data_IF_265534645587
#
_entry.id   IF_265534645587
#
_cell.length_a   1.000
_cell.length_b   1.000
_cell.length_c   1.000
_cell.angle_alpha   90.00
_cell.angle_beta   90.00
_cell.angle_gamma   90.00
#
_symmetry.space_group_name_H-M   'P 1'
#
loop_
_entity.id
_entity.type
_entity.pdbx_description
1 polymer ?
#
# COMPACT_ATOMS: atom_id res chain seq x y z
N UNK A 1 8.24 5.89 -24.61
CA UNK A 1 6.88 5.87 -23.61
C UNK A 1 5.90 6.26 -22.57
N UNK A 2 5.07 6.77 -22.75
CA UNK A 2 4.04 7.59 -22.15
C UNK A 2 4.12 7.53 -20.76
N UNK A 3 4.20 8.04 -19.64
CA UNK A 3 3.93 7.55 -18.35
C UNK A 3 2.91 8.13 -17.89
N UNK A 4 2.00 6.66 -17.69
CA UNK A 4 0.83 6.10 -17.65
C UNK A 4 0.73 6.72 -15.90
N UNK A 5 0.73 7.60 -15.43
CA UNK A 5 0.43 8.19 -13.98
C UNK A 5 -1.08 8.04 -13.45
N UNK A 6 -1.11 6.71 -12.80
CA UNK A 6 -2.34 6.89 -12.06
C UNK A 6 -2.53 7.19 -10.69
N UNK A 7 -3.23 8.00 -10.77
CA UNK A 7 -3.33 8.79 -9.04
C UNK A 7 -4.52 8.15 -8.15
N UNK A 8 -4.92 7.46 -7.13
CA UNK A 8 -6.12 6.77 -6.32
C UNK A 8 -5.92 7.75 -5.10
N UNK A 9 -7.46 8.28 -4.31
CA UNK A 9 -7.38 8.44 -3.18
C UNK A 9 -8.15 7.57 -2.45
N UNK A 10 -7.51 6.86 -1.41
CA UNK A 10 -7.89 5.71 -0.11
C UNK A 10 -8.43 5.94 0.97
N UNK A 11 -9.53 6.23 0.54
CA UNK A 11 -11.13 6.17 2.22
C UNK A 11 -10.53 5.22 3.01
N UNK A 12 -10.06 6.33 4.40
CA UNK A 12 -9.55 5.47 5.72
C UNK A 12 -7.73 5.44 5.37
N UNK A 13 -7.35 5.81 4.30
CA UNK A 13 -5.84 5.49 4.39
C UNK A 13 -5.21 4.11 4.17
N UNK A 14 -3.89 4.35 3.97
CA UNK A 14 -3.18 3.66 3.69
C UNK A 14 -2.44 2.97 4.84
N UNK A 15 -2.76 1.60 4.90
CA UNK A 15 -1.76 1.25 6.14
C UNK A 15 -0.78 0.69 5.61
N UNK A 16 0.29 1.63 6.26
CA UNK A 16 2.18 1.44 5.92
C UNK A 16 2.19 0.27 5.95
N UNK A 17 2.15 -0.83 6.74
CA UNK A 17 2.23 -2.09 7.73
C UNK A 17 2.13 -2.72 5.88
N UNK A 18 0.21 -3.05 6.24
CA UNK A 18 -0.21 -4.00 4.86
C UNK A 18 0.79 -3.98 3.88
N UNK A 19 0.98 -2.68 2.98
CA UNK A 19 1.54 -2.09 2.03
C UNK A 19 3.04 -2.89 2.29
N UNK A 20 3.88 -2.62 2.93
CA UNK A 20 5.73 -3.07 3.22
C UNK A 20 5.08 -4.83 2.88
N UNK A 21 4.14 -5.81 3.07
CA UNK A 21 3.85 -6.87 3.28
C UNK A 21 3.25 -7.26 2.10
N UNK A 22 2.56 -6.22 1.52
CA UNK A 22 2.50 -6.55 0.01
C UNK A 22 3.19 -6.19 -0.92
N UNK A 23 4.61 -5.30 -0.42
CA UNK A 23 5.37 -5.16 -1.44
C UNK A 23 6.43 -6.50 -1.36
N UNK A 24 6.51 -6.93 -0.11
CA UNK A 24 7.59 -8.28 0.35
C UNK A 24 7.21 -9.36 -0.62
N UNK A 25 5.49 -9.55 -0.64
CA UNK A 25 4.84 -10.47 -1.52
C UNK A 25 5.30 -10.40 -2.90
N UNK A 26 5.03 -9.25 -3.14
CA UNK A 26 5.51 -9.13 -5.16
C UNK A 26 6.65 -9.25 -5.25
N UNK A 27 7.80 -8.77 -4.14
CA UNK A 27 9.30 -9.18 -4.53
C UNK A 27 9.68 -10.25 -4.49
N UNK A 28 9.23 -11.31 -3.75
CA UNK A 28 9.01 -12.68 -3.39
C UNK A 28 8.65 -13.43 -5.11
N UNK A 29 7.54 -13.42 -5.06
CA UNK A 29 7.34 -14.08 -6.35
C UNK A 29 7.24 -13.88 -7.73
N UNK A 30 7.90 -12.14 -8.02
CA UNK A 30 8.34 -12.11 -9.45
C UNK A 30 9.51 -11.70 -9.13
N UNK A 31 10.29 -12.04 -7.70
CA UNK A 31 11.83 -11.74 -8.02
C UNK A 31 12.81 -10.50 -8.20
N UNK A 32 11.83 -9.44 -7.88
CA UNK A 32 12.03 -7.79 -8.51
C UNK A 32 12.80 -7.29 -7.54
N UNK A 33 13.64 -6.40 -7.56
CA UNK A 33 14.47 -5.58 -6.38
C UNK A 33 13.39 -4.36 -5.88
N UNK A 34 13.04 -4.16 -5.10
CA UNK A 34 12.09 -3.29 -4.36
C UNK A 34 12.61 -2.38 -3.10
N UNK A 35 12.52 -1.61 -3.40
CA UNK A 35 13.43 -0.61 -2.41
C UNK A 35 12.19 0.18 -1.48
N UNK A 36 11.64 0.27 -0.58
CA UNK A 36 10.77 1.20 0.35
C UNK A 36 11.43 1.79 1.35
N UNK A 37 11.21 3.57 1.42
CA UNK A 37 11.28 4.08 2.50
C UNK A 37 9.84 5.07 3.10
N UNK A 38 9.99 5.01 4.26
CA UNK A 38 9.08 5.36 4.71
C UNK A 38 9.48 6.49 5.52
N UNK A 39 8.97 8.14 5.80
CA UNK A 39 8.96 9.14 6.29
C UNK A 39 7.90 9.79 6.37
N UNK A 40 7.55 9.06 8.59
CA UNK A 40 5.91 9.42 9.01
C UNK A 40 5.36 9.07 7.89
N UNK A 41 3.82 9.40 7.32
CA UNK A 41 2.97 9.25 6.78
C UNK A 41 3.02 9.06 4.98
N UNK A 42 4.10 9.29 4.45
CA UNK A 42 4.31 9.49 3.55
C UNK A 42 5.25 7.64 3.27
N UNK A 43 4.71 7.38 2.25
CA UNK A 43 5.81 5.93 1.79
C UNK A 43 6.04 6.06 0.20
N UNK A 44 7.41 5.97 0.41
CA UNK A 44 7.68 5.86 -1.39
C UNK A 44 8.68 4.06 -2.08
N UNK A 45 7.39 4.07 -2.61
CA UNK A 45 8.67 2.54 -3.29
C UNK A 45 9.24 2.65 -4.63
N UNK A 46 9.89 2.52 -4.30
CA UNK A 46 11.08 1.93 -5.69
C UNK A 46 11.50 1.01 -6.08
N UNK A 47 10.81 0.44 -7.55
CA UNK A 47 11.21 -1.05 -7.98
C UNK A 47 12.10 -0.78 -9.32
N UNK A 48 12.70 -1.55 -9.02
CA UNK A 48 13.43 -2.45 -10.58
C UNK A 48 13.54 -3.44 -11.20
N UNK A 49 12.83 -3.86 -12.42
CA UNK A 49 12.96 -4.72 -12.87
C UNK A 49 13.94 -4.41 -13.96
N UNK A 50 15.30 -5.08 -14.52
CA UNK A 50 16.00 -5.13 -15.15
C UNK A 50 16.56 -3.71 -15.89
N UNK A 51 16.49 -2.94 -14.67
CA UNK A 51 16.94 -2.04 -14.72
C UNK A 51 16.38 -0.68 -14.91
N UNK A 52 15.05 -0.73 -15.10
CA UNK A 52 13.95 0.19 -14.69
C UNK A 52 13.64 0.46 -13.41
N UNK A 53 13.51 1.87 -13.14
CA UNK A 53 12.64 2.70 -12.33
C UNK A 53 11.55 2.54 -11.74
N UNK A 54 10.75 1.58 -11.38
CA UNK A 54 9.37 1.73 -11.29
C UNK A 54 9.17 2.65 -9.75
N UNK A 55 8.07 3.31 -9.96
CA UNK A 55 8.14 4.60 -8.06
C UNK A 55 6.16 4.43 -7.73
N UNK A 56 6.06 3.79 -6.90
CA UNK A 56 5.00 3.79 -6.31
C UNK A 56 5.01 4.87 -5.48
N UNK A 57 4.63 5.63 -4.95
CA UNK A 57 4.47 7.22 -4.35
C UNK A 57 3.19 7.42 -3.38
N UNK A 58 3.26 7.04 -2.51
CA UNK A 58 2.16 7.26 -1.36
C UNK A 58 2.33 8.51 -0.47
N UNK A 59 1.66 9.17 -0.82
CA UNK A 59 1.35 11.06 -0.40
C UNK A 59 0.42 11.00 0.89
N UNK A 60 0.97 11.68 2.14
CA UNK A 60 0.20 11.13 3.03
C UNK A 60 -0.74 10.73 3.78
N UNK A 61 -0.61 9.43 3.44
CA UNK A 61 -1.42 8.26 4.07
C UNK A 61 -2.76 7.71 3.10
N UNK A 62 -2.89 8.84 1.93
CA UNK A 62 -4.24 8.76 1.81
C UNK A 62 -4.36 8.47 0.39
N UNK A 63 -3.20 9.69 -0.85
CA UNK A 63 -3.23 9.26 -2.34
C UNK A 63 -1.94 8.76 -2.57
N UNK A 64 -2.20 7.59 -3.58
CA UNK A 64 -1.74 6.96 -4.06
C UNK A 64 -1.01 7.10 -5.53
N UNK A 65 -0.01 7.57 -6.01
CA UNK A 65 0.18 7.37 -7.65
C UNK A 65 1.28 6.13 -7.76
N UNK A 66 0.65 5.93 -8.89
CA UNK A 66 1.20 4.58 -9.51
C UNK A 66 1.86 4.53 -11.00
N UNK A 67 2.81 4.97 -11.26
CA UNK A 67 3.80 5.70 -12.22
C UNK A 67 3.79 4.80 -13.19
N UNK A 68 3.64 3.38 -12.81
CA UNK A 68 3.85 2.11 -14.44
C UNK A 68 2.90 1.50 -14.01
N UNK A 69 2.74 0.54 -14.56
CA UNK A 69 2.14 -1.33 -14.66
C UNK A 69 2.29 -1.84 -13.71
N UNK A 70 3.99 -1.99 -13.10
CA UNK A 70 4.60 -2.58 -12.57
C UNK A 70 3.96 -2.49 -10.88
N UNK A 71 3.70 -0.83 -10.69
CA UNK A 71 3.29 -0.20 -9.61
C UNK A 71 2.20 -0.66 -9.30
N UNK A 72 1.49 -1.08 -10.32
CA UNK A 72 -0.59 -1.63 -9.98
C UNK A 72 -0.44 -2.87 -9.21
N UNK A 73 0.65 -3.69 -9.42
CA UNK A 73 0.69 -4.95 -8.91
C UNK A 73 1.01 -4.55 -7.72
N UNK A 74 1.35 -4.34 -7.42
CA UNK A 74 1.61 -4.30 -5.82
C UNK A 74 0.40 -3.14 -5.20
N UNK A 75 -0.20 -2.49 -5.62
CA UNK A 75 -1.33 -1.73 -5.39
C UNK A 75 -2.32 -2.90 -5.14
N UNK A 76 -2.56 -3.60 -6.26
CA UNK A 76 -3.35 -4.87 -5.92
C UNK A 76 -3.41 -5.81 -5.36
N UNK A 77 -2.01 -6.15 -4.77
CA UNK A 77 -1.91 -6.76 -3.59
C UNK A 77 -2.21 -6.26 -2.41
N UNK A 78 -2.02 -4.81 -2.20
CA UNK A 78 -2.10 -4.34 -0.84
C UNK A 78 -3.50 -4.41 -1.05
N UNK A 79 -4.46 -3.91 -2.04
CA UNK A 79 -6.27 -4.27 -1.65
C UNK A 79 -6.53 -5.02 -1.57
N UNK A 80 -6.14 -6.58 -2.31
CA UNK A 80 -6.31 -7.88 -1.78
C UNK A 80 -6.78 -8.37 -0.52
N UNK A 81 -5.01 -7.27 0.44
CA UNK A 81 -5.04 -7.88 1.68
C UNK A 81 -5.55 -6.80 2.67
N UNK A 82 -6.09 -5.76 2.34
CA UNK A 82 -6.56 -4.99 2.42
C UNK A 82 -8.10 -5.40 3.00
N UNK A 83 -8.71 -5.88 1.95
CA UNK A 83 -10.19 -6.28 2.00
C UNK A 83 -10.19 -7.38 2.95
N UNK A 84 -8.90 -8.50 2.88
CA UNK A 84 -9.38 -9.34 3.51
C UNK A 84 -8.86 -8.95 5.25
N UNK A 85 -8.69 -7.87 5.51
CA UNK A 85 -8.18 -7.53 6.74
C UNK A 85 -9.57 -6.23 7.55
N UNK A 86 -10.35 -6.31 6.41
CA UNK A 86 -12.00 -4.98 6.47
C UNK A 86 -12.58 -5.77 7.88
N UNK A 87 -13.03 -7.13 7.88
CA UNK A 87 -13.70 -7.42 8.82
C UNK A 87 -13.21 -7.42 10.17
N UNK A 88 -11.97 -7.57 9.90
CA UNK A 88 -11.02 -8.05 11.41
C UNK A 88 -10.88 -6.94 12.21
N UNK A 89 -11.35 -5.65 10.78
CA UNK A 89 -10.77 -4.10 11.75
C UNK A 89 -11.78 -3.52 12.12
N UNK A 90 -13.18 -4.11 11.50
CA UNK A 90 -14.19 -3.51 11.60
C UNK A 90 -15.05 -4.16 13.50
N UNK A 91 -14.42 -5.24 13.53
CA UNK A 91 -14.87 -6.17 14.80
C UNK A 91 -13.88 -5.11 16.03
N UNK A 92 -12.09 -5.01 15.09
CA UNK A 92 -11.63 -4.59 16.45
C UNK A 92 -12.13 -2.91 16.84
N UNK A 93 -12.60 -2.51 15.79
CA UNK A 93 -12.64 -0.91 16.16
C UNK A 93 -14.75 -1.09 16.99
N UNK A 94 -15.21 -1.73 16.56
CA UNK A 94 -16.25 -1.95 17.82
C UNK A 94 -16.28 -2.36 18.87
N UNK A 95 -15.32 -2.97 18.76
CA UNK A 95 -14.84 -3.71 20.43
C UNK A 95 -13.84 -2.52 21.15
N UNK A 96 -13.09 -1.47 20.66
CA UNK A 96 -12.69 -0.85 21.12
C UNK A 96 -13.41 0.54 21.55
N UNK A 97 -14.49 0.61 20.80
CA UNK A 97 -16.12 1.91 20.78
C UNK A 97 -16.38 0.96 22.27
N UNK A 98 -16.93 -0.32 22.19
CA UNK A 98 -17.72 -0.59 23.55
C UNK A 98 -17.16 -0.59 24.55
N UNK A 99 -15.49 -1.07 24.51
CA UNK A 99 -14.64 -0.47 25.89
C UNK A 99 -14.21 1.01 26.25
N UNK A 100 -14.66 1.84 25.58
CA UNK A 100 -15.03 3.50 25.37
C UNK A 100 -15.67 3.77 26.52
N UNK A 101 -16.77 3.11 25.63
CA UNK A 101 -18.39 3.59 26.68
C UNK A 101 -18.77 2.80 27.78
N UNK A 102 -17.92 1.69 28.05
CA UNK A 102 -17.91 1.31 28.90
C UNK A 102 -17.88 1.99 30.42
N UNK A 103 -17.16 3.09 30.74
CA UNK A 103 -17.05 4.10 31.88
C UNK A 103 -17.96 4.61 31.99
#
# INVERSE_FOLDING_TARGET
MRRHTIEFLVEGGVYIETLIRAIDEVRFEKRWSVWASVKGEKCVVKMWRWFIPVTLLIVDGKRVRVLREEGFVIWMAYEKRSAAQEPLRRLINELRFRKLVSY
#
